data_IF_910137991723
#
_entry.id   IF_910137991723
#
_cell.length_a   1.000
_cell.length_b   1.000
_cell.length_c   1.000
_cell.angle_alpha   90.00
_cell.angle_beta   90.00
_cell.angle_gamma   90.00
#
_symmetry.space_group_name_H-M   'P 1'
#
loop_
_entity.id
_entity.type
_entity.pdbx_description
1 polymer ?
#
# COMPACT_ATOMS: atom_id res chain seq x y z
N UNK A 1 -20.28 13.67 -10.86
CA UNK A 1 -20.41 12.67 -10.67
C UNK A 1 -21.34 12.75 -9.43
N UNK A 2 -22.59 12.13 -9.39
CA UNK A 2 -23.87 12.29 -8.50
C UNK A 2 -23.62 11.49 -7.35
N UNK A 3 -23.87 11.91 -6.17
CA UNK A 3 -24.22 11.17 -4.93
C UNK A 3 -25.11 10.09 -5.22
N UNK A 4 -26.29 10.01 -6.27
CA UNK A 4 -26.76 8.88 -6.58
C UNK A 4 -26.14 7.93 -6.87
N UNK A 5 -24.75 7.92 -7.97
CA UNK A 5 -23.81 6.38 -7.53
C UNK A 5 -23.49 5.93 -6.09
N UNK A 6 -22.85 6.62 -5.37
CA UNK A 6 -22.65 6.43 -3.81
C UNK A 6 -23.95 5.97 -3.39
N UNK A 7 -25.05 5.95 -3.39
CA UNK A 7 -25.94 6.08 -2.82
C UNK A 7 -26.58 4.22 -3.17
N UNK A 8 -26.68 4.43 -4.46
CA UNK A 8 -26.67 3.16 -5.23
C UNK A 8 -25.89 1.89 -4.74
N UNK A 9 -24.78 2.25 -4.53
CA UNK A 9 -23.47 1.30 -4.40
C UNK A 9 -24.10 0.82 -2.58
N UNK A 10 -24.01 1.79 -1.93
CA UNK A 10 -24.00 1.38 -0.24
C UNK A 10 -25.35 0.66 0.19
N UNK A 11 -26.90 0.97 -0.66
CA UNK A 11 -27.87 0.53 -0.52
C UNK A 11 -28.37 -0.62 -0.36
N UNK A 12 -27.59 -1.70 -0.98
CA UNK A 12 -28.14 -2.90 -1.17
C UNK A 12 -26.93 -3.66 -0.04
N UNK A 13 -25.85 -2.82 0.61
CA UNK A 13 -24.54 -3.72 2.04
C UNK A 13 -26.08 -2.96 3.07
N UNK A 14 -26.80 -2.40 3.42
CA UNK A 14 -27.16 -1.70 4.10
C UNK A 14 -27.96 -2.96 5.04
N UNK A 15 -28.17 -4.15 4.02
CA UNK A 15 -28.83 -5.70 5.11
C UNK A 15 -28.03 -6.66 5.10
N UNK A 16 -26.91 -6.32 4.97
CA UNK A 16 -25.78 -7.69 4.65
C UNK A 16 -25.96 -8.50 6.14
N UNK A 17 -25.91 -9.57 5.87
CA UNK A 17 -25.55 -10.06 7.01
C UNK A 17 -24.54 -10.13 7.98
N UNK A 18 -22.63 -9.81 7.11
CA UNK A 18 -21.84 -9.53 7.86
C UNK A 18 -22.28 -8.08 8.44
N UNK A 19 -22.03 -7.87 10.21
CA UNK A 19 -22.17 -6.91 10.59
C UNK A 19 -21.73 -5.87 10.77
N UNK A 20 -20.16 -5.51 10.10
CA UNK A 20 -19.03 -5.01 9.81
C UNK A 20 -19.53 -4.14 8.65
N UNK A 21 -19.49 -5.10 7.74
CA UNK A 21 -20.42 -4.38 6.49
C UNK A 21 -21.05 -3.70 6.17
N UNK A 22 -22.09 -4.59 7.02
CA UNK A 22 -23.81 -3.32 7.12
C UNK A 22 -24.04 -2.07 7.57
N UNK A 23 -22.80 -2.08 9.31
CA UNK A 23 -22.69 -1.07 10.01
C UNK A 23 -22.10 0.35 8.77
N UNK A 24 -21.01 -0.46 8.38
CA UNK A 24 -20.21 0.15 7.75
C UNK A 24 -20.85 1.31 6.24
N UNK A 25 -21.90 0.29 5.82
CA UNK A 25 -22.96 0.86 4.71
C UNK A 25 -23.66 1.92 4.70
N UNK A 26 -24.26 1.43 6.07
CA UNK A 26 -25.50 2.38 6.84
C UNK A 26 -25.08 4.05 6.95
N UNK A 27 -23.46 3.95 7.81
CA UNK A 27 -23.31 5.07 8.45
C UNK A 27 -22.26 6.05 6.97
N UNK A 28 -22.07 5.25 5.89
CA UNK A 28 -21.64 5.90 4.60
C UNK A 28 -22.62 6.32 3.96
N UNK A 29 -23.84 5.48 3.79
CA UNK A 29 -25.00 5.88 3.42
C UNK A 29 -25.66 7.25 4.12
N UNK A 30 -25.75 7.49 5.15
CA UNK A 30 -26.17 8.57 5.82
C UNK A 30 -25.33 9.49 5.87
N UNK A 31 -23.71 9.68 6.17
CA UNK A 31 -23.21 10.80 5.71
C UNK A 31 -23.03 10.92 4.06
N UNK A 32 -23.85 10.30 3.15
CA UNK A 32 -23.83 10.86 1.92
C UNK A 32 -25.49 11.74 1.74
N UNK A 33 -26.58 11.43 2.18
CA UNK A 33 -27.56 11.84 2.54
C UNK A 33 -27.28 12.59 3.12
N UNK A 34 -26.68 13.37 3.92
CA UNK A 34 -26.51 14.48 4.99
C UNK A 34 -26.10 15.85 4.27
N UNK A 35 -24.88 15.61 2.74
CA UNK A 35 -23.86 15.74 2.32
C UNK A 35 -25.20 16.37 1.10
N UNK A 36 -25.83 15.88 0.86
CA UNK A 36 -27.21 16.01 0.13
C UNK A 36 -28.17 16.85 0.62
N UNK A 37 -28.63 17.07 1.62
CA UNK A 37 -29.75 17.23 2.66
C UNK A 37 -28.81 18.95 2.40
N UNK A 38 -27.67 19.18 2.87
CA UNK A 38 -26.74 20.30 3.60
C UNK A 38 -26.54 21.12 1.56
N UNK A 39 -26.66 20.09 0.48
CA UNK A 39 -26.31 20.62 -0.73
C UNK A 39 -27.83 21.14 -1.20
N UNK A 40 -28.73 20.37 -0.79
CA UNK A 40 -30.25 21.35 -1.33
C UNK A 40 -30.56 22.14 -0.23
N UNK A 41 -29.89 22.29 0.73
CA UNK A 41 -30.14 23.78 1.92
C UNK A 41 -29.55 24.80 1.35
N UNK A 42 -28.77 24.44 0.77
CA UNK A 42 -27.69 26.10 0.17
C UNK A 42 -28.33 26.17 -0.80
N UNK A 43 -29.05 25.56 -1.51
CA UNK A 43 -29.62 26.28 -2.56
C UNK A 43 -30.72 26.40 -2.37
N UNK A 44 -31.23 26.71 -1.67
CA UNK A 44 -32.37 27.10 -1.01
C UNK A 44 -33.82 26.01 -1.25
N UNK A 45 -33.40 24.84 -1.37
CA UNK A 45 -34.50 23.79 -2.12
C UNK A 45 -34.82 23.32 -0.89
N UNK A 46 -35.51 23.95 0.09
CA UNK A 46 -35.91 23.56 1.33
C UNK A 46 -36.78 22.40 1.44
N UNK A 47 -37.99 22.07 0.58
CA UNK A 47 -38.65 20.90 0.59
C UNK A 47 -37.68 19.51 0.30
N UNK A 48 -36.88 19.78 -0.24
CA UNK A 48 -35.81 18.33 -0.89
C UNK A 48 -35.16 18.68 0.41
N UNK A 49 -34.88 19.56 1.06
CA UNK A 49 -33.06 19.11 1.84
C UNK A 49 -34.76 18.75 3.50
N UNK A 50 -35.28 18.70 3.60
CA UNK A 50 -36.45 18.40 4.53
C UNK A 50 -37.02 17.07 4.24
N UNK A 51 -37.24 16.45 3.34
CA UNK A 51 -37.41 15.35 2.94
C UNK A 51 -36.23 14.35 2.68
N UNK A 52 -34.77 15.00 2.70
CA UNK A 52 -33.77 14.18 2.80
C UNK A 52 -33.81 13.60 4.50
N UNK A 53 -34.10 14.89 5.22
CA UNK A 53 -33.78 14.73 6.67
C UNK A 53 -34.73 13.95 7.37
N UNK A 54 -35.57 13.86 6.67
CA UNK A 54 -37.06 13.16 7.18
C UNK A 54 -36.66 11.95 7.08
N UNK A 55 -36.17 10.98 5.91
CA UNK A 55 -35.46 10.13 5.55
C UNK A 55 -34.49 9.63 6.28
N UNK A 56 -33.68 10.46 6.46
CA UNK A 56 -31.98 10.18 7.17
C UNK A 56 -32.58 9.51 8.94
N UNK A 57 -33.67 10.50 9.33
CA UNK A 57 -34.29 10.03 10.42
C UNK A 57 -34.77 8.86 10.99
N UNK A 58 -35.85 8.59 10.05
CA UNK A 58 -36.97 7.19 10.09
C UNK A 58 -35.38 6.44 9.70
N UNK A 59 -34.42 5.95 8.62
CA UNK A 59 -33.40 5.17 8.65
C UNK A 59 -32.55 5.02 10.11
N UNK A 60 -31.89 6.11 10.70
CA UNK A 60 -31.32 5.82 11.84
C UNK A 60 -32.36 5.38 13.00
N UNK A 61 -33.49 5.40 13.33
CA UNK A 61 -34.37 5.17 13.80
C UNK A 61 -34.51 3.21 13.66
N UNK A 62 -34.48 3.37 12.75
CA UNK A 62 -34.94 1.67 11.63
C UNK A 62 -33.51 1.33 12.00
N UNK A 63 -32.87 1.90 12.12
CA UNK A 63 -31.26 1.29 12.03
C UNK A 63 -30.37 0.87 13.58
N UNK A 64 -31.11 1.54 14.62
CA UNK A 64 -30.65 1.58 16.09
C UNK A 64 -29.50 2.43 15.80
N UNK A 65 -29.10 3.76 14.74
CA UNK A 65 -28.02 4.85 14.72
C UNK A 65 -28.01 5.93 15.13
N UNK A 66 -27.48 6.04 16.45
CA UNK A 66 -27.48 7.53 16.51
C UNK A 66 -28.10 8.54 15.52
N UNK A 67 -28.85 9.09 15.54
CA UNK A 67 -29.23 10.23 14.67
C UNK A 67 -27.67 11.59 14.28
N UNK A 68 -27.19 11.96 15.44
CA UNK A 68 -26.57 12.93 15.81
C UNK A 68 -25.03 12.23 15.69
N UNK A 69 -25.02 10.84 14.82
CA UNK A 69 -23.32 10.27 14.71
C UNK A 69 -22.84 11.40 13.99
N UNK A 70 -21.41 11.61 14.03
CA UNK A 70 -20.88 12.91 13.71
C UNK A 70 -20.09 12.23 12.27
N UNK A 71 -20.06 12.64 11.59
CA UNK A 71 -20.02 12.35 10.28
C UNK A 71 -18.36 11.85 10.49
N UNK A 72 -18.33 10.35 10.46
CA UNK A 72 -17.10 9.82 10.42
C UNK A 72 -15.81 10.17 9.14
N UNK A 73 -14.74 10.69 9.35
CA UNK A 73 -13.54 10.68 8.41
C UNK A 73 -13.81 9.91 7.57
N UNK A 74 -13.50 10.50 6.32
CA UNK A 74 -13.48 8.94 4.73
C UNK A 74 -12.61 7.81 6.06
N UNK A 75 -13.03 6.70 5.87
CA UNK A 75 -12.17 5.53 6.50
C UNK A 75 -10.74 5.58 6.18
N UNK A 76 -10.34 5.63 6.71
CA UNK A 76 -8.81 5.59 6.30
C UNK A 76 -8.64 4.04 5.44
N UNK A 77 -8.74 4.40 4.27
CA UNK A 77 -8.59 3.31 2.94
C UNK A 77 -7.41 2.76 2.29
N UNK A 78 -6.42 3.40 3.13
CA UNK A 78 -4.71 2.83 3.39
C UNK A 78 -5.05 1.51 4.06
N UNK A 79 -5.68 0.78 4.66
CA UNK A 79 -5.73 -0.62 5.53
C UNK A 79 -6.82 -1.08 4.05
N UNK A 80 -7.23 -1.21 3.05
CA UNK A 80 -8.23 -1.33 2.47
C UNK A 80 -7.93 -1.68 0.59
N UNK A 81 -6.61 -0.84 0.48
CA UNK A 81 -5.77 -0.38 -0.99
C UNK A 81 -5.23 -1.45 -0.77
N UNK A 82 -6.64 -2.46 -2.37
CA UNK A 82 -6.57 -3.39 -2.83
C UNK A 82 -5.39 -4.49 -2.93
N UNK A 83 -5.62 -5.94 -2.61
CA UNK A 83 -5.46 -7.03 -2.49
C UNK A 83 -4.07 -7.28 -3.53
N UNK A 84 -3.69 -6.21 -4.46
CA UNK A 84 -2.85 -5.96 -5.68
C UNK A 84 -2.14 -5.20 -5.60
N UNK A 85 -1.67 -4.32 -4.75
CA UNK A 85 -0.55 -3.59 -4.15
C UNK A 85 0.48 -3.53 -3.19
N UNK A 86 1.28 -4.35 -3.29
CA UNK A 86 2.61 -4.65 -2.30
C UNK A 86 2.54 -3.31 -1.87
N UNK A 87 2.43 -3.06 -0.56
CA UNK A 87 3.28 -1.67 0.06
C UNK A 87 4.77 -2.19 1.10
N UNK A 88 6.19 -2.17 0.81
CA UNK A 88 7.33 -2.24 1.76
C UNK A 88 7.23 -0.91 1.94
N UNK A 89 7.50 -1.48 3.60
CA UNK A 89 7.55 0.01 4.12
C UNK A 89 9.04 0.64 3.86
N UNK A 90 9.14 1.71 3.75
CA UNK A 90 10.28 2.73 3.02
C UNK A 90 10.19 2.75 1.52
N UNK A 91 9.48 2.09 0.91
CA UNK A 91 9.42 2.21 -0.19
C UNK A 91 8.62 3.26 -0.99
N UNK A 92 9.04 4.22 -1.89
CA UNK A 92 7.98 5.17 -2.51
C UNK A 92 6.87 4.30 -2.94
N UNK A 93 5.50 5.17 -3.20
CA UNK A 93 4.39 4.79 -3.40
C UNK A 93 3.89 5.08 -5.07
N UNK A 94 4.65 5.38 -5.81
CA UNK A 94 4.58 5.91 -7.28
C UNK A 94 5.55 4.45 -7.83
N UNK A 95 6.52 3.71 -7.35
CA UNK A 95 6.88 2.60 -8.10
C UNK A 95 5.97 1.16 -7.46
N UNK A 96 5.53 0.50 -8.70
CA UNK A 96 4.96 -0.53 -8.87
C UNK A 96 5.75 -1.99 -8.70
N UNK A 97 5.13 -2.34 -7.38
CA UNK A 97 5.33 -3.89 -6.55
C UNK A 97 4.63 -4.96 -7.76
N UNK A 98 5.34 -6.09 -7.70
CA UNK A 98 4.58 -6.95 -8.49
C UNK A 98 4.86 -8.38 -7.67
N UNK A 99 3.72 -8.49 -7.13
CA UNK A 99 3.74 -10.28 -6.33
C UNK A 99 4.10 -11.19 -7.53
N UNK A 100 4.93 -12.12 -7.20
CA UNK A 100 5.41 -13.18 -7.60
C UNK A 100 4.73 -14.44 -7.02
N UNK A 101 4.88 -15.49 -7.45
CA UNK A 101 4.48 -16.72 -6.69
C UNK A 101 4.82 -16.97 -5.84
N UNK A 102 4.70 -17.60 -4.48
CA UNK A 102 5.15 -18.09 -3.26
C UNK A 102 5.69 -16.74 -2.18
N UNK A 103 4.77 -15.57 -2.36
CA UNK A 103 5.47 -14.31 -1.76
C UNK A 103 6.75 -13.40 -2.10
N UNK A 104 7.30 -13.72 -3.12
CA UNK A 104 8.19 -13.16 -3.47
C UNK A 104 7.62 -11.74 -4.49
N UNK A 105 8.35 -10.69 -4.16
CA UNK A 105 8.42 -9.32 -4.85
C UNK A 105 9.33 -9.25 -5.95
N UNK A 106 8.47 -8.40 -7.03
CA UNK A 106 9.38 -7.90 -8.13
C UNK A 106 9.18 -6.02 -8.30
N UNK A 107 9.84 -5.24 -8.70
CA UNK A 107 9.93 -4.35 -8.82
C UNK A 107 11.17 -3.62 -9.45
N UNK A 108 10.70 -2.42 -9.95
CA UNK A 108 11.91 -1.82 -11.18
C UNK A 108 11.69 -0.47 -10.85
N UNK A 109 13.17 0.04 -10.74
CA UNK A 109 14.16 1.28 -9.76
C UNK A 109 14.88 1.55 -11.79
N UNK A 110 14.21 2.59 -12.31
CA UNK A 110 15.01 3.11 -13.44
C UNK A 110 15.04 1.78 -14.02
N UNK A 111 16.46 1.59 -15.15
CA UNK A 111 16.69 -0.05 -15.69
C UNK A 111 17.24 -1.38 -14.60
N UNK A 112 16.96 -1.05 -13.53
CA UNK A 112 17.24 -2.14 -12.46
C UNK A 112 15.65 -2.33 -12.30
N UNK A 113 15.91 -4.00 -12.37
CA UNK A 113 14.96 -4.91 -12.31
C UNK A 113 15.25 -5.63 -11.20
N UNK A 114 14.42 -5.33 -9.65
CA UNK A 114 14.77 -5.74 -8.77
C UNK A 114 13.70 -6.66 -8.44
N UNK A 115 13.98 -8.37 -7.59
CA UNK A 115 13.07 -9.12 -7.49
C UNK A 115 13.75 -10.20 -5.86
N UNK A 116 12.57 -10.61 -5.10
CA UNK A 116 13.37 -11.42 -4.10
C UNK A 116 12.84 -13.21 -5.05
N UNK A 117 13.53 -13.99 -4.85
CA UNK A 117 13.39 -15.71 -4.95
C UNK A 117 13.62 -16.34 -3.82
N UNK A 118 12.71 -17.70 -3.71
CA UNK A 118 13.32 -18.28 -2.36
C UNK A 118 11.99 -18.12 -1.58
N UNK A 119 12.17 -19.06 -0.53
CA UNK A 119 11.44 -18.74 0.82
C UNK A 119 12.47 -18.99 2.25
N UNK A 120 11.49 -18.50 3.12
CA UNK A 120 11.94 -17.99 4.54
C UNK A 120 13.50 -17.47 4.45
N UNK A 121 14.59 -18.18 5.40
CA UNK A 121 15.89 -18.26 5.31
C UNK A 121 16.67 -17.99 4.33
N UNK A 122 16.23 -18.88 3.19
CA UNK A 122 17.23 -18.78 2.16
C UNK A 122 16.33 -18.34 0.41
N UNK A 123 16.10 -16.77 0.78
CA UNK A 123 15.28 -15.96 0.21
C UNK A 123 16.78 -15.44 -0.40
N UNK A 124 16.50 -14.79 -1.79
CA UNK A 124 17.83 -14.22 -2.18
C UNK A 124 17.28 -13.03 -2.92
N UNK A 125 18.16 -12.09 -3.13
CA UNK A 125 17.81 -10.88 -3.91
C UNK A 125 18.36 -10.72 -5.15
N UNK A 126 17.77 -10.74 -6.28
CA UNK A 126 18.39 -10.64 -7.55
C UNK A 126 17.99 -9.42 -8.60
N UNK A 127 18.82 -8.81 -8.96
CA UNK A 127 18.89 -7.11 -9.67
C UNK A 127 19.58 -7.77 -11.00
N UNK A 128 18.52 -7.70 -11.94
CA UNK A 128 18.57 -7.41 -13.33
C UNK A 128 19.18 -5.81 -13.78
N UNK A 129 20.47 -5.55 -14.47
CA UNK A 129 20.39 -4.18 -14.97
C UNK A 129 20.17 -3.88 -16.79
N UNK A 130 19.37 -3.52 -16.55
CA UNK A 130 18.81 -3.75 -18.23
C UNK A 130 20.08 -2.54 -19.26
N UNK A 131 20.29 -1.84 -18.82
CA UNK A 131 21.83 -1.14 -19.27
C UNK A 131 22.65 -2.34 -19.59
N UNK A 132 23.66 -2.92 -18.63
CA UNK A 132 24.74 -3.63 -18.86
C UNK A 132 24.55 -5.26 -19.01
N UNK A 133 23.29 -5.73 -18.88
CA UNK A 133 22.82 -6.95 -18.68
C UNK A 133 23.73 -7.59 -17.83
N UNK A 134 24.07 -7.17 -16.41
CA UNK A 134 24.40 -7.93 -15.72
C UNK A 134 23.69 -8.19 -14.60
N UNK A 135 23.89 -9.56 -14.38
CA UNK A 135 23.13 -10.28 -12.97
C UNK A 135 23.75 -9.96 -11.83
N UNK A 136 23.73 -9.26 -10.55
CA UNK A 136 23.71 -9.57 -9.23
C UNK A 136 22.71 -10.36 -8.36
N UNK A 137 23.39 -11.17 -6.99
CA UNK A 137 22.43 -11.62 -6.87
C UNK A 137 23.28 -11.69 -4.88
N UNK A 138 22.40 -11.30 -4.34
CA UNK A 138 22.59 -11.38 -2.47
C UNK A 138 21.73 -12.22 -2.15
N UNK A 139 22.82 -13.16 -1.51
CA UNK A 139 22.24 -14.24 -0.71
C UNK A 139 22.28 -14.32 0.76
N UNK A 140 21.16 -13.82 1.07
CA UNK A 140 20.86 -13.83 2.42
C UNK A 140 21.49 -14.56 3.54
N UNK A 141 20.83 -15.66 3.27
CA UNK A 141 21.33 -16.81 4.77
C UNK A 141 23.19 -16.65 4.47
N UNK A 142 23.70 -16.88 3.18
CA UNK A 142 25.44 -16.59 2.92
C UNK A 142 25.98 -15.45 3.44
N UNK A 143 25.57 -14.69 3.56
CA UNK A 143 25.40 -13.13 3.94
C UNK A 143 26.90 -13.11 2.77
N UNK A 144 26.52 -13.20 1.33
CA UNK A 144 27.21 -13.12 0.01
C UNK A 144 26.50 -12.74 -0.59
N UNK A 145 27.64 -11.85 -1.85
CA UNK A 145 27.54 -11.29 -3.40
C UNK A 145 27.60 -12.53 -4.15
N UNK A 146 26.86 -12.62 -5.51
CA UNK A 146 27.50 -13.20 -6.84
C UNK A 146 27.08 -12.30 -7.65
N UNK A 147 28.24 -12.36 -9.01
CA UNK A 147 27.74 -11.71 -10.19
C UNK A 147 29.07 -10.32 -9.85
N UNK A 148 29.01 -9.10 -10.70
CA UNK A 148 30.06 -8.40 -11.42
C UNK A 148 29.91 -7.26 -10.10
N UNK A 149 29.69 -7.44 -8.89
CA UNK A 149 29.99 -6.46 -7.70
C UNK A 149 31.23 -6.81 -7.04
N UNK A 150 31.53 -5.79 -6.78
CA UNK A 150 32.82 -5.91 -5.64
C UNK A 150 31.87 -5.53 -4.39
N UNK A 151 32.08 -6.75 -3.07
CA UNK A 151 30.97 -6.34 -1.64
C UNK A 151 32.12 -6.18 -0.69
N UNK A 152 31.58 -6.20 0.25
CA UNK A 152 32.61 -5.81 1.41
C UNK A 152 31.50 -6.29 2.67
N UNK A 153 31.74 -7.35 3.83
CA UNK A 153 31.10 -7.52 4.74
C UNK A 153 31.53 -6.88 5.87
N UNK A 154 30.55 -6.02 6.49
CA UNK A 154 31.40 -5.58 8.30
C UNK A 154 31.83 -6.35 9.12
N UNK A 155 32.92 -5.96 9.85
CA UNK A 155 33.65 -6.86 10.87
C UNK A 155 32.17 -7.75 12.13
N UNK A 156 31.05 -6.82 11.91
CA UNK A 156 30.25 -7.67 13.21
C UNK A 156 29.30 -8.41 12.04
N UNK A 157 29.45 -8.31 10.65
CA UNK A 157 28.50 -9.38 9.86
C UNK A 157 27.40 -9.05 9.80
N UNK A 158 26.96 -7.73 10.70
CA UNK A 158 25.25 -7.17 10.61
C UNK A 158 25.39 -6.18 9.15
N UNK A 159 26.21 -6.00 8.42
CA UNK A 159 26.27 -5.12 6.81
C UNK A 159 27.06 -5.53 6.14
N UNK A 160 26.49 -5.84 4.54
CA UNK A 160 26.82 -6.23 3.64
C UNK A 160 26.83 -4.96 2.69
N UNK A 161 28.16 -4.47 2.12
CA UNK A 161 28.03 -3.29 1.00
C UNK A 161 28.21 -3.58 -0.30
N UNK A 162 27.72 -3.66 -1.19
CA UNK A 162 27.70 -3.87 -2.61
C UNK A 162 28.00 -2.55 -3.58
N UNK A 163 29.01 -2.55 -4.38
CA UNK A 163 29.03 -1.68 -5.47
C UNK A 163 29.35 -2.55 -6.87
N UNK A 164 27.80 -1.98 -7.94
CA UNK A 164 28.49 -2.66 -9.54
C UNK A 164 28.98 -1.28 -9.98
N UNK A 165 30.26 -1.02 -10.19
CA UNK A 165 30.92 -0.22 -11.15
C UNK A 165 29.96 0.00 -12.51
N UNK A 166 29.82 -0.89 -13.44
CA UNK A 166 29.43 -0.88 -14.60
C UNK A 166 28.30 0.08 -14.61
N UNK A 167 27.38 -0.34 -13.86
CA UNK A 167 25.94 0.28 -13.80
C UNK A 167 26.25 1.70 -13.10
N UNK A 168 27.25 1.57 -11.84
CA UNK A 168 27.13 2.80 -10.94
C UNK A 168 25.98 3.13 -9.81
N UNK A 169 25.66 1.83 -9.53
CA UNK A 169 24.77 1.69 -8.20
C UNK A 169 25.07 1.03 -7.46
N UNK A 170 25.24 1.15 -5.76
CA UNK A 170 25.65 0.54 -4.83
C UNK A 170 24.47 -0.14 -3.53
N UNK A 171 24.78 -0.66 -2.74
CA UNK A 171 23.41 -0.88 -1.74
C UNK A 171 24.26 -1.65 -1.02
N UNK A 172 23.57 -1.07 0.72
CA UNK A 172 23.60 -1.66 1.83
C UNK A 172 22.80 -3.11 2.50
N UNK A 173 22.73 -3.74 2.79
CA UNK A 173 21.99 -5.03 3.05
C UNK A 173 22.45 -5.20 4.51
N UNK A 174 21.67 -4.89 5.56
CA UNK A 174 21.60 -5.00 6.91
C UNK A 174 21.07 -6.52 7.84
N UNK A 175 21.40 -7.26 8.15
CA UNK A 175 21.24 -8.38 8.88
C UNK A 175 20.74 -7.99 10.40
N UNK A 176 19.86 -8.03 10.67
CA UNK A 176 19.22 -7.45 12.01
C UNK A 176 18.57 -9.35 12.87
N UNK A 177 18.64 -9.25 13.70
CA UNK A 177 17.85 -10.60 14.41
C UNK A 177 16.77 -10.83 13.49
N UNK A 178 16.41 -12.36 14.32
CA UNK A 178 15.37 -12.88 13.58
C UNK A 178 14.45 -12.97 12.69
N UNK A 179 15.77 -13.18 10.91
CA UNK A 179 15.42 -13.35 10.12
C UNK A 179 14.94 -11.86 9.28
N UNK A 180 15.19 -11.10 9.92
CA UNK A 180 14.51 -9.49 9.50
C UNK A 180 15.53 -9.05 8.78
N UNK A 181 15.32 -8.62 7.31
CA UNK A 181 16.50 -8.11 7.10
C UNK A 181 16.32 -6.63 6.11
N UNK A 182 17.12 -5.61 6.14
CA UNK A 182 17.06 -4.32 5.74
C UNK A 182 17.70 -4.42 4.34
N UNK A 183 17.29 -3.83 3.50
CA UNK A 183 18.36 -3.45 2.19
C UNK A 183 18.02 -1.71 2.31
N UNK A 184 19.30 -0.54 1.67
CA UNK A 184 19.59 0.10 1.27
C UNK A 184 19.69 0.36 0.47
N UNK A 185 18.96 0.75 -1.02
CA UNK A 185 19.89 0.59 -2.04
C UNK A 185 19.98 2.51 -2.78
N UNK A 186 21.19 2.29 -3.29
CA UNK A 186 21.42 3.80 -4.18
C UNK A 186 21.80 4.04 -5.06
N UNK A 187 20.83 4.64 -6.02
CA UNK A 187 20.82 4.61 -7.69
C UNK A 187 21.37 5.59 -7.95
N UNK A 188 22.69 5.85 -9.30
CA UNK A 188 22.98 7.39 -9.50
C UNK A 188 21.65 7.36 -10.43
N UNK A 189 21.80 9.25 -9.82
CA UNK A 189 20.71 9.80 -10.40
C UNK A 189 19.67 9.87 -9.88
N UNK A 190 19.44 9.52 -8.91
CA UNK A 190 18.04 9.10 -7.88
C UNK A 190 18.67 10.38 -6.46
N UNK A 191 18.15 11.33 -6.32
CA UNK A 191 18.44 11.98 -5.09
C UNK A 191 17.30 11.02 -3.99
N UNK A 192 18.06 10.48 -3.33
CA UNK A 192 17.38 9.43 -2.28
C UNK A 192 18.02 8.07 -2.41
N UNK A 193 17.26 7.35 -1.43
CA UNK A 193 17.51 5.78 -1.06
C UNK A 193 16.71 4.81 -1.27
N UNK A 194 16.35 4.07 -1.60
CA UNK A 194 15.26 2.52 -1.57
C UNK A 194 15.29 2.11 -0.60
N UNK A 195 14.50 1.96 0.49
CA UNK A 195 14.24 0.93 1.26
C UNK A 195 13.47 -0.15 1.33
N UNK A 196 13.79 -1.87 1.30
CA UNK A 196 13.35 -2.70 1.42
C UNK A 196 13.69 -3.55 2.36
N UNK A 197 12.26 -3.37 3.24
CA UNK A 197 12.15 -4.74 4.48
C UNK A 197 11.84 -6.17 3.72
N UNK A 198 12.54 -7.16 4.44
CA UNK A 198 12.83 -8.73 3.58
C UNK A 198 12.66 -8.97 4.82
#
# INVERSE_FOLDING_TARGET
GGYGKTLEFYQPLCGDRHPEKRNFARERWIATKRKQEIYHRNKKEFVKAEDIYLEIQEKTQQWGIDFNLPLLPYPDLSKYVLENQIRVPGFPSYIPLKRLEDGNIQFQVGEIEVQTKGKGSRRVLCFEDGNSFEDLRVILHDKRVSGSAKFELSRSEDRLSFEVKASGYSGDVFFSGENKYRMELTIRGLNGKVFVEI
#
